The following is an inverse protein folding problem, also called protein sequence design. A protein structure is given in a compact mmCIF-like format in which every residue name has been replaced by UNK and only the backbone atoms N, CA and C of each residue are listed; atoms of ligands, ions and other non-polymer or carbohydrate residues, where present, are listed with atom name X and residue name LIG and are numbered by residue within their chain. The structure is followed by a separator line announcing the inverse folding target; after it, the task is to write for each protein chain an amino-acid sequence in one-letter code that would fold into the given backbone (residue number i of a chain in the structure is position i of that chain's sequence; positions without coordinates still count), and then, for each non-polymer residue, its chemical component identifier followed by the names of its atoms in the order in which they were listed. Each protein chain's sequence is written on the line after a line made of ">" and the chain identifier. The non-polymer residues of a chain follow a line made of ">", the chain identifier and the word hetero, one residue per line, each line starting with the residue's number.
data_IF_591558926283
#
_entry.id   IF_591558926283
#
_cell.length_a   1.000
_cell.length_b   1.000
_cell.length_c   1.000
_cell.angle_alpha   90.00
_cell.angle_beta   90.00
_cell.angle_gamma   90.00
#
_symmetry.space_group_name_H-M   'P 1'
#
loop_
_entity.id
_entity.type
_entity.pdbx_description
1 polymer ?
#
# COMPACT_ATOMS: atom_id res chain seq x y z
N UNK A 1 3.01 3.06 3.83
CA UNK A 1 1.55 1.78 3.67
C UNK A 1 0.70 2.39 4.42
N UNK A 2 -0.45 2.45 3.38
CA UNK A 2 -1.75 3.15 4.41
C UNK A 2 -3.02 1.95 4.71
N UNK A 3 -3.85 1.63 5.40
CA UNK A 3 -4.56 0.97 5.30
C UNK A 3 -5.85 1.46 5.25
N UNK A 4 -6.06 2.90 5.13
CA UNK A 4 -7.40 3.54 4.82
C UNK A 4 -8.20 3.58 5.56
N UNK A 5 -9.43 3.96 5.95
CA UNK A 5 -10.65 4.15 6.67
C UNK A 5 -11.67 2.40 6.65
N UNK A 6 -11.64 1.81 5.68
CA UNK A 6 -11.83 0.33 5.77
C UNK A 6 -11.50 -0.28 6.36
N UNK A 7 -12.19 -1.73 6.37
CA UNK A 7 -11.68 -2.91 7.00
C UNK A 7 -10.03 -3.52 6.40
N UNK A 8 -9.46 -3.80 7.45
CA UNK A 8 -8.05 -3.95 7.36
C UNK A 8 -7.82 -5.50 7.70
N UNK A 9 -7.10 -6.53 6.62
CA UNK A 9 -7.17 -7.52 7.28
C UNK A 9 -5.57 -7.95 7.64
N UNK A 10 -5.31 -8.69 8.75
CA UNK A 10 -4.36 -8.87 9.55
C UNK A 10 -3.71 -9.00 8.97
N UNK A 11 -3.16 -10.48 7.52
CA UNK A 11 -2.88 -11.19 6.68
C UNK A 11 -2.11 -9.74 6.22
N UNK A 12 -2.78 -9.07 5.43
CA UNK A 12 -1.93 -7.51 4.96
C UNK A 12 -1.47 -6.79 5.46
N UNK A 13 -1.28 -6.28 7.00
CA UNK A 13 -0.72 -5.38 7.84
C UNK A 13 0.33 -6.55 7.88
N UNK A 14 0.82 -8.07 8.49
CA UNK A 14 1.52 -8.69 8.52
C UNK A 14 2.01 -8.97 7.35
N UNK A 15 1.82 -8.86 6.32
CA UNK A 15 2.83 -9.27 4.79
C UNK A 15 3.44 -7.95 4.70
N UNK A 16 2.99 -6.69 4.93
CA UNK A 16 3.35 -5.56 4.53
C UNK A 16 4.56 -5.03 5.70
N UNK A 17 4.16 -5.34 6.59
CA UNK A 17 5.50 -5.51 7.90
C UNK A 17 6.82 -6.38 8.14
N UNK A 18 6.41 -7.50 7.66
CA UNK A 18 6.94 -8.84 7.15
C UNK A 18 7.88 -8.78 5.45
N UNK A 19 7.37 -7.33 4.80
CA UNK A 19 8.05 -6.87 3.37
C UNK A 19 9.25 -6.69 3.90
N UNK A 20 9.30 -5.66 4.85
CA UNK A 20 10.29 -5.08 4.99
C UNK A 20 11.56 -5.79 4.93
N UNK A 21 11.78 -6.92 5.46
CA UNK A 21 13.67 -7.36 5.88
C UNK A 21 13.43 -8.03 4.59
N UNK A 22 12.04 -7.98 3.56
CA UNK A 22 12.72 -9.49 2.29
C UNK A 22 13.20 -8.40 1.19
N UNK A 23 12.74 -7.31 1.18
CA UNK A 23 12.83 -6.16 0.19
C UNK A 23 14.39 -6.00 -0.09
N UNK A 24 15.04 -5.70 -1.02
CA UNK A 24 15.95 -4.55 -1.28
C UNK A 24 16.50 -3.00 -0.71
N UNK A 25 14.85 -3.01 0.16
CA UNK A 25 14.92 -1.72 0.24
C UNK A 25 15.05 -1.77 2.06
N UNK A 26 15.37 -2.89 2.24
CA UNK A 26 15.54 -3.45 4.09
C UNK A 26 16.29 -1.89 4.59
N UNK A 27 16.75 -1.24 4.20
CA UNK A 27 17.24 0.22 4.92
C UNK A 27 16.91 1.14 5.00
N UNK A 28 15.49 0.91 4.11
CA UNK A 28 14.35 2.39 4.32
C UNK A 28 13.87 2.04 5.50
N UNK A 29 13.31 3.30 6.19
CA UNK A 29 11.94 3.21 7.08
C UNK A 29 10.48 3.20 6.55
N UNK A 30 10.08 2.08 6.85
CA UNK A 30 8.91 1.77 6.62
C UNK A 30 7.78 2.36 7.30
N UNK A 31 6.89 3.69 7.34
CA UNK A 31 5.67 3.95 7.99
C UNK A 31 4.64 3.16 7.51
N UNK A 32 3.47 2.65 8.83
CA UNK A 32 2.77 2.00 8.41
C UNK A 32 1.20 2.84 9.34
N UNK A 33 0.62 3.41 8.56
CA UNK A 33 -0.75 4.38 8.74
C UNK A 33 -1.68 3.26 9.29
N UNK A 34 -2.28 2.92 10.24
CA UNK A 34 -3.59 2.27 10.33
C UNK A 34 -5.20 3.56 10.45
N UNK A 35 -5.94 2.76 9.95
CA UNK A 35 -6.94 3.88 10.20
C UNK A 35 -7.34 3.75 11.54
N UNK A 36 -8.54 4.42 11.98
CA UNK A 36 -9.16 4.47 13.55
C UNK A 36 -10.56 3.20 13.30
N UNK A 37 -10.46 2.53 12.55
CA UNK A 37 -11.61 1.66 12.75
C UNK A 37 -10.56 -0.07 13.20
N UNK A 38 -9.48 0.04 13.53
CA UNK A 38 -8.83 -0.92 14.27
C UNK A 38 -8.67 -0.51 15.83
N UNK A 39 -9.42 -1.61 16.82
CA UNK A 39 -9.39 -1.57 17.72
C UNK A 39 -8.00 -1.00 18.28
N UNK A 40 -7.93 -0.64 19.78
CA UNK A 40 -6.83 0.10 20.11
C UNK A 40 -6.13 -1.13 20.92
N UNK A 41 -6.40 -2.10 21.39
CA UNK A 41 -5.28 -2.71 21.79
C UNK A 41 -5.18 -3.92 20.42
N UNK A 42 -5.28 -3.97 19.52
CA UNK A 42 -4.62 -4.85 17.87
C UNK A 42 -4.14 -3.29 17.40
N UNK A 43 -4.22 -2.28 17.96
CA UNK A 43 -3.20 -1.39 17.06
C UNK A 43 -2.22 -1.11 17.85
N UNK A 44 -1.79 -1.05 19.46
CA UNK A 44 -0.95 -1.15 20.00
C UNK A 44 -0.44 -2.62 19.75
N UNK A 45 -0.32 -3.80 19.78
CA UNK A 45 -0.33 -4.76 19.37
C UNK A 45 0.53 -4.94 18.15
N UNK A 46 0.36 -4.10 17.22
CA UNK A 46 1.08 -3.68 16.18
C UNK A 46 2.13 -2.95 16.29
N UNK A 47 1.65 -1.73 17.33
CA UNK A 47 2.92 -0.51 17.30
C UNK A 47 4.34 -1.16 18.11
N UNK A 48 3.54 -2.12 19.04
CA UNK A 48 4.84 -2.45 19.92
C UNK A 48 5.81 -3.71 19.58
N UNK A 49 5.24 -4.24 18.89
CA UNK A 49 5.69 -5.52 18.27
C UNK A 49 6.16 -5.43 16.68
N UNK A 50 6.02 -3.86 16.55
CA UNK A 50 6.64 -3.53 15.29
C UNK A 50 8.22 -3.79 14.85
N UNK A 51 9.01 -4.34 13.76
CA UNK A 51 10.12 -4.62 13.74
C UNK A 51 11.12 -3.61 13.76
N UNK A 52 12.18 -3.22 13.76
CA UNK A 52 13.45 -2.09 13.63
C UNK A 52 13.22 -1.52 12.11
N UNK A 53 13.09 -0.34 11.96
CA UNK A 53 12.74 0.45 10.90
C UNK A 53 11.75 0.75 10.45
N UNK A 54 10.60 -0.12 11.51
CA UNK A 54 9.10 0.05 10.85
C UNK A 54 8.30 1.05 11.75
N UNK A 55 7.43 1.83 11.45
CA UNK A 55 6.98 2.79 12.51
C UNK A 55 5.57 2.90 12.14
N UNK A 56 4.65 2.42 13.26
CA UNK A 56 3.45 2.09 13.29
C UNK A 56 2.41 3.32 13.65
N UNK A 57 1.80 3.50 12.95
CA UNK A 57 0.71 5.10 13.51
C UNK A 57 -0.17 4.89 13.21
N UNK A 58 -1.48 5.79 13.81
CA UNK A 58 -2.67 6.16 13.85
C UNK A 58 -3.07 6.97 11.67
N UNK A 59 -3.57 6.89 11.32
CA UNK A 59 -3.88 7.06 10.21
C UNK A 59 -3.75 8.93 10.23
N UNK A 60 -3.03 10.05 9.80
CA UNK A 60 -2.45 11.29 9.54
C UNK A 60 -3.18 12.19 8.78
N UNK A 61 -3.76 13.46 9.04
CA UNK A 61 -4.65 14.81 8.34
C UNK A 61 -3.29 14.74 7.59
N UNK A 62 -2.10 14.97 7.27
CA UNK A 62 -0.87 15.03 6.37
C UNK A 62 -0.47 14.18 5.23
N UNK A 63 -1.05 13.18 5.26
CA UNK A 63 -0.91 12.10 4.25
C UNK A 63 -0.76 12.56 2.68
N UNK A 64 -1.43 13.29 2.00
CA UNK A 64 -0.89 13.41 0.81
C UNK A 64 0.61 14.52 0.85
N UNK A 65 0.83 14.94 1.87
CA UNK A 65 2.37 15.08 2.13
C UNK A 65 3.20 14.31 2.45
N UNK A 66 2.78 13.12 2.84
CA UNK A 66 3.51 12.11 3.46
C UNK A 66 3.45 11.46 1.92
N UNK A 67 2.73 11.40 1.34
CA UNK A 67 2.76 10.85 -0.05
C UNK A 67 3.32 11.18 -0.93
N UNK A 68 3.53 12.24 -1.13
CA UNK A 68 4.43 13.50 -2.25
C UNK A 68 5.51 13.10 -2.10
N UNK A 69 5.85 13.09 -0.51
CA UNK A 69 7.27 12.79 -0.04
C UNK A 69 8.38 11.57 -0.19
N UNK A 70 6.90 10.49 -0.11
CA UNK A 70 7.42 9.07 0.04
C UNK A 70 7.94 8.34 -1.25
N UNK A 71 8.64 7.29 -1.24
CA UNK A 71 9.65 6.80 -2.18
C UNK A 71 8.45 6.30 -2.63
N UNK A 72 7.15 5.23 -2.20
CA UNK A 72 6.58 4.42 -2.68
C UNK A 72 5.98 4.21 -1.68
N UNK A 73 4.49 4.27 -2.27
CA UNK A 73 3.11 3.69 -1.02
C UNK A 73 2.44 2.24 -1.43
N UNK A 74 2.24 1.41 -0.32
CA UNK A 74 1.45 0.39 -0.57
C UNK A 74 0.06 0.92 0.32
N UNK A 75 -1.20 0.04 -0.30
CA UNK A 75 -2.07 0.46 0.14
C UNK A 75 -3.37 -0.24 -0.13
N UNK A 76 -4.42 -0.60 -0.21
CA UNK A 76 -5.73 -1.91 -0.08
C UNK A 76 -6.28 -1.09 -1.61
N UNK A 77 -6.00 0.01 -2.28
CA UNK A 77 -6.47 0.53 -3.60
C UNK A 77 -7.70 1.21 -3.80
N UNK A 78 -8.26 1.76 -2.37
CA UNK A 78 -9.76 2.22 -2.15
C UNK A 78 -9.34 3.43 -2.88
N UNK A 79 -10.45 4.23 -3.45
CA UNK A 79 -10.50 4.76 -4.68
C UNK A 79 -9.36 6.90 -4.44
N UNK A 80 -9.83 6.91 -3.48
CA UNK A 80 -9.54 8.29 -2.52
C UNK A 80 -8.00 8.01 -2.60
N UNK A 81 -7.29 7.31 -1.89
CA UNK A 81 -5.80 6.73 -1.94
C UNK A 81 -5.45 7.04 -3.36
N UNK A 82 -5.96 5.67 -4.22
CA UNK A 82 -5.96 5.64 -5.45
C UNK A 82 -5.41 6.82 -6.35
N UNK A 83 -6.56 7.69 -6.25
CA UNK A 83 -6.21 9.34 -6.71
C UNK A 83 -5.29 9.77 -6.14
N UNK A 84 -4.44 9.93 -4.88
CA UNK A 84 -3.88 10.80 -4.10
C UNK A 84 -2.95 10.08 -4.91
N UNK A 85 -2.47 8.86 -4.84
CA UNK A 85 -0.99 8.43 -5.59
C UNK A 85 -0.70 8.80 -6.71
N UNK A 86 -2.12 8.90 -7.62
CA UNK A 86 -1.89 9.09 -9.22
C UNK A 86 -1.09 10.33 -9.27
N UNK A 87 -1.63 11.02 -8.65
CA UNK A 87 -1.89 12.77 -8.73
C UNK A 87 -0.63 13.37 -8.43
N UNK A 88 0.27 12.17 -7.12
CA UNK A 88 1.39 12.80 -6.44
C UNK A 88 2.70 11.77 -7.38
N UNK A 89 1.93 10.77 -8.31
CA UNK A 89 2.92 9.97 -9.20
C UNK A 89 3.79 9.57 -8.94
N UNK A 90 3.68 9.15 -7.71
CA UNK A 90 4.24 8.07 -6.33
C UNK A 90 4.28 6.63 -6.52
N UNK A 91 5.41 6.22 -6.73
CA UNK A 91 5.61 4.14 -7.18
C UNK A 91 4.29 3.62 -6.02
N UNK A 92 4.01 2.99 -6.69
CA UNK A 92 2.77 2.23 -5.94
C UNK A 92 2.14 1.03 -6.16
N UNK A 93 2.26 0.17 -4.34
CA UNK A 93 1.57 -1.75 -4.98
C UNK A 93 0.37 -1.18 -4.16
N UNK A 94 -0.73 -1.86 -5.13
CA UNK A 94 -2.17 -2.16 -4.39
C UNK A 94 -2.09 -3.77 -4.06
N UNK A 95 -2.33 -3.69 -2.98
CA UNK A 95 -3.68 -4.95 -2.30
C UNK A 95 -4.63 -5.38 -1.82
N UNK A 96 -4.98 -5.25 -2.97
CA UNK A 96 -6.83 -4.91 -3.08
C UNK A 96 -8.02 -5.95 -1.94
N UNK A 97 -8.41 -5.82 -0.87
CA UNK A 97 -9.24 -6.16 0.30
C UNK A 97 -10.76 -6.64 -1.21
N UNK A 98 -10.58 -7.82 -0.49
CA UNK A 98 -11.85 -8.55 -2.09
C UNK A 98 -12.95 -9.12 -0.93
N UNK A 99 -12.92 -9.29 0.42
CA UNK A 99 -13.80 -9.88 1.35
C UNK A 99 -14.56 -11.32 0.78
N UNK A 100 -13.92 -11.78 -0.07
CA UNK A 100 -14.33 -12.99 -0.78
C UNK A 100 -15.23 -12.68 -2.33
N UNK A 101 -15.55 -11.90 -2.48
CA UNK A 101 -15.87 -11.37 -3.41
C UNK A 101 -15.36 -10.17 -4.54
N UNK A 102 -15.10 -10.34 -6.07
CA UNK A 102 -14.30 -10.05 -6.83
C UNK A 102 -15.12 -8.16 -7.04
N UNK A 103 -14.55 -7.12 -6.34
CA UNK A 103 -14.65 -5.68 -6.43
C UNK A 103 -14.61 -5.23 -7.04
N UNK A 104 -14.92 -4.01 -7.50
CA UNK A 104 -14.90 -2.72 -8.18
C UNK A 104 -13.21 -2.06 -7.89
N UNK A 105 -12.49 -2.10 -6.74
CA UNK A 105 -11.57 -1.79 -6.03
C UNK A 105 -10.30 -3.03 -7.14
N UNK A 106 -10.88 -4.26 -6.53
CA UNK A 106 -9.47 -5.09 -7.38
C UNK A 106 -9.65 -5.04 -8.96
N UNK A 107 -11.09 -4.55 -9.29
CA UNK A 107 -10.95 -4.39 -10.63
C UNK A 107 -9.69 -3.24 -11.11
N UNK A 108 -10.02 -2.47 -10.44
CA UNK A 108 -9.43 -1.06 -10.40
C UNK A 108 -8.37 -1.08 -10.39
N UNK A 109 -7.63 -1.89 -9.44
CA UNK A 109 -6.20 -2.06 -9.06
C UNK A 109 -5.36 -2.79 -10.17
N UNK A 110 -6.73 -4.23 -10.94
CA UNK A 110 -5.84 -4.90 -12.21
C UNK A 110 -5.65 -3.92 -13.19
N UNK A 111 -6.74 -3.19 -13.40
CA UNK A 111 -6.51 -2.59 -14.81
C UNK A 111 -5.49 -0.99 -14.76
N UNK A 112 -5.09 -0.99 -13.86
CA UNK A 112 -4.11 0.10 -13.12
C UNK A 112 -2.98 -0.34 -13.14
N UNK A 113 -2.39 -1.75 -12.99
CA UNK A 113 -1.36 -2.40 -13.25
C UNK A 113 -0.83 -2.69 -14.20
N UNK A 114 -2.15 -3.24 -15.13
CA UNK A 114 -2.08 -3.90 -16.41
C UNK A 114 -1.55 -2.40 -17.28
N UNK A 115 -2.01 -0.78 -17.28
CA UNK A 115 -1.82 0.03 -17.24
C UNK A 115 0.14 0.39 -17.09
N UNK A 116 0.53 -0.70 -15.90
CA UNK A 116 2.17 -0.01 -15.73
C UNK A 116 1.92 1.35 -14.60
N UNK A 117 0.60 1.32 -14.28
CA UNK A 117 0.70 2.76 -12.84
C UNK A 117 0.61 2.13 -11.77
N UNK A 118 1.13 1.40 -11.62
CA UNK A 118 0.98 0.30 -10.15
C UNK A 118 1.44 -1.24 -10.21
N UNK A 119 1.92 -1.79 -9.12
CA UNK A 119 2.07 -3.28 -9.02
C UNK A 119 0.55 -3.49 -8.27
N UNK A 120 0.50 -5.01 -8.36
CA UNK A 120 -0.47 -5.24 -7.52
C UNK A 120 0.16 -6.65 -6.65
N UNK A 121 -0.66 -6.73 -5.78
CA UNK A 121 -0.09 -8.39 -4.98
C UNK A 121 -2.10 -8.48 -4.73
N UNK A 122 -2.63 -9.82 -5.67
CA UNK A 122 -3.63 -10.26 -5.69
C UNK A 122 -3.81 -11.08 -4.04
N UNK A 123 -5.27 -11.25 -3.89
CA UNK A 123 -5.56 -11.83 -2.57
C UNK A 123 -4.75 -12.85 -2.34
N UNK A 124 -4.87 -13.75 -3.23
CA UNK A 124 -3.90 -15.22 -2.73
C UNK A 124 -3.04 -15.78 -2.55
N UNK A 125 -2.03 -14.58 -2.92
CA UNK A 125 -1.26 -14.19 -2.91
C UNK A 125 -0.24 -13.14 -1.66
N UNK A 126 -0.82 -12.36 -1.35
CA UNK A 126 -0.97 -11.87 0.23
C UNK A 126 0.15 -12.44 1.28
N UNK A 127 1.68 -11.91 0.88
CA UNK A 127 2.69 -12.81 1.83
C UNK A 127 4.07 -11.76 2.14
N UNK A 128 4.49 -11.79 2.69
CA UNK A 128 5.81 -10.53 3.23
C UNK A 128 6.75 -11.04 1.40
N UNK A 129 6.59 -12.51 1.05
CA UNK A 129 7.58 -12.47 0.23
C UNK A 129 7.33 -11.56 -1.49
N UNK A 130 5.84 -11.82 -1.54
CA UNK A 130 5.28 -11.44 -2.81
C UNK A 130 5.28 -10.35 -2.62
N UNK A 131 4.99 -9.70 -1.42
CA UNK A 131 4.56 -7.77 -1.23
C UNK A 131 5.71 -7.28 -1.76
N UNK A 132 7.01 -7.79 -0.44
CA UNK A 132 8.61 -7.22 -1.05
C UNK A 132 8.57 -7.36 -2.64
N UNK A 133 8.66 -8.33 -3.23
CA UNK A 133 8.91 -8.68 -4.92
C UNK A 133 8.35 -7.78 -5.75
N UNK A 134 6.96 -7.03 -4.88
CA UNK A 134 6.06 -6.08 -5.63
C UNK A 134 6.88 -4.42 -5.33
N UNK A 135 7.52 -4.06 -3.97
CA UNK A 135 7.70 -3.07 -4.00
C UNK A 135 9.32 -3.31 -4.49
N UNK A 136 9.68 -4.03 -4.76
CA UNK A 136 11.11 -3.82 -5.31
C UNK A 136 10.83 -3.52 -7.06
N UNK A 137 9.98 -4.30 -7.58
CA UNK A 137 9.53 -3.93 -8.79
C UNK A 137 8.99 -2.36 -9.14
N UNK A 138 8.13 -2.07 -7.93
CA UNK A 138 7.37 -1.06 -8.43
C UNK A 138 8.70 0.45 -7.88
N UNK A 139 9.71 0.22 -7.17
CA UNK A 139 10.59 1.06 -7.24
C UNK A 139 11.43 0.81 -8.63
N UNK A 140 12.01 -0.55 -8.99
CA UNK A 140 12.86 -0.20 -10.35
C UNK A 140 12.52 0.30 -11.55
N UNK A 141 10.81 0.12 -12.05
CA UNK A 141 9.83 0.88 -12.62
C UNK A 141 9.98 2.37 -12.33
N UNK A 142 10.23 3.02 -11.13
CA UNK A 142 9.54 4.38 -11.18
C UNK A 142 8.24 5.16 -11.04
N UNK A 143 8.21 6.18 -11.12
CA UNK A 143 6.39 6.74 -11.50
C UNK A 143 6.11 6.09 -12.51
N UNK A 144 4.68 6.11 -12.43
CA UNK A 144 3.77 6.28 -13.69
C UNK A 144 3.76 6.92 -14.54
N UNK A 145 3.67 6.37 -15.91
CA UNK A 145 3.94 7.13 -17.07
C UNK A 145 2.69 8.21 -17.30
N UNK A 146 2.95 9.43 -17.39
CA UNK A 146 1.94 10.07 -17.79
C UNK A 146 1.44 10.06 -18.67
N UNK A 147 1.20 9.42 -19.93
CA UNK A 147 0.29 9.13 -21.07
C UNK A 147 -0.33 8.07 -21.19
N UNK A 148 -1.51 7.98 -20.77
CA UNK A 148 -2.77 7.07 -21.09
C UNK A 148 -3.71 6.91 -19.70
N UNK A 149 -3.36 7.60 -18.60
CA UNK A 149 -4.07 7.25 -17.67
C UNK A 149 -5.21 8.77 -17.90
N UNK A 150 -6.19 8.86 -18.50
CA UNK A 150 -7.56 9.40 -18.49
C UNK A 150 -8.42 9.47 -17.49
N UNK A 151 -7.77 10.50 -16.22
CA UNK A 151 -8.29 10.43 -15.16
C UNK A 151 -9.92 10.94 -15.01
N UNK A 152 -10.57 10.60 -16.22
CA UNK A 152 -12.02 11.11 -16.61
C UNK A 152 -12.25 12.35 -16.00
N UNK A 153 -12.34 13.67 -16.38
CA UNK A 153 -13.41 14.36 -16.45
C UNK A 153 -14.57 14.49 -16.18
#
# INVERSE_FOLDING_TARGET
>A
MSTGGGAVSDDMLEAAIGARARSLQSEIRWRVLIGHNLPEDAFAAYRDNAPHGVVVERSRPDFRQLLANCRLSISQGGYNTVMEVLAARTPAVCIPYAGGLESEQTLRCRLLAAGGAMEIVEQGSVDAAHVAAAVDRALSAGPAPVSGLDLGG
#
